data_IF_099412221089
#
_entry.id   IF_099412221089
#
_cell.length_a   1.000
_cell.length_b   1.000
_cell.length_c   1.000
_cell.angle_alpha   90.00
_cell.angle_beta   90.00
_cell.angle_gamma   90.00
#
_symmetry.space_group_name_H-M   'P 1'
#
loop_
_entity.id
_entity.type
_entity.pdbx_description
1 polymer ?
#
# COMPACT_ATOMS: atom_id res chain seq x y z
N UNK A 1 24.67 -18.40 -19.84
CA UNK A 1 24.07 -18.78 -21.22
C UNK A 1 23.60 -16.98 -20.58
N UNK A 2 23.64 -15.99 -21.71
CA UNK A 2 23.23 -14.58 -21.21
C UNK A 2 22.07 -14.83 -22.12
N UNK A 3 20.98 -14.84 -21.66
CA UNK A 3 19.68 -14.19 -22.17
C UNK A 3 19.33 -13.35 -22.75
N UNK A 4 19.62 -13.32 -24.17
CA UNK A 4 19.47 -11.76 -24.65
C UNK A 4 17.85 -11.47 -25.03
N UNK A 5 17.27 -12.20 -24.47
CA UNK A 5 16.21 -11.56 -24.57
C UNK A 5 15.09 -11.11 -23.00
N UNK A 6 15.18 -10.05 -23.01
CA UNK A 6 14.57 -9.33 -21.23
C UNK A 6 13.55 -10.07 -21.39
N UNK A 7 12.60 -11.02 -21.87
CA UNK A 7 11.12 -11.35 -21.61
C UNK A 7 11.51 -12.61 -22.48
N UNK A 8 11.14 -13.84 -21.52
CA UNK A 8 11.32 -15.58 -21.70
C UNK A 8 10.31 -16.22 -20.98
N UNK A 9 10.22 -17.35 -21.68
CA UNK A 9 9.27 -18.40 -20.90
C UNK A 9 10.49 -19.14 -19.81
N UNK A 10 9.52 -19.59 -18.45
CA UNK A 10 10.50 -20.17 -17.89
C UNK A 10 9.24 -21.25 -17.38
N UNK A 11 10.02 -22.15 -17.05
CA UNK A 11 9.75 -23.81 -16.25
C UNK A 11 8.28 -24.25 -17.27
N UNK A 12 9.32 -24.73 -18.35
CA UNK A 12 8.60 -25.49 -19.69
C UNK A 12 7.58 -24.64 -20.32
N UNK A 13 7.43 -22.95 -19.71
CA UNK A 13 6.38 -22.34 -20.80
C UNK A 13 5.20 -21.88 -19.99
N UNK A 14 5.11 -22.23 -19.01
CA UNK A 14 3.93 -22.55 -17.28
C UNK A 14 4.31 -20.90 -17.01
N UNK A 15 5.59 -20.22 -17.37
CA UNK A 15 5.48 -19.18 -17.07
C UNK A 15 5.88 -17.88 -17.81
N UNK A 16 5.94 -16.80 -17.27
CA UNK A 16 6.32 -15.52 -18.60
C UNK A 16 6.79 -14.63 -17.34
N UNK A 17 8.33 -14.61 -17.76
CA UNK A 17 9.47 -13.51 -17.38
C UNK A 17 9.41 -12.17 -17.89
N UNK A 18 9.47 -11.26 -17.57
CA UNK A 18 9.16 -10.04 -17.85
C UNK A 18 10.33 -9.02 -17.74
N UNK A 19 11.47 -8.75 -17.89
CA UNK A 19 12.55 -8.30 -17.36
C UNK A 19 12.93 -6.94 -17.93
N UNK A 20 11.69 -6.50 -18.90
CA UNK A 20 11.65 -4.70 -19.81
C UNK A 20 10.13 -4.47 -18.68
N UNK A 21 10.11 -3.27 -19.08
CA UNK A 21 8.45 -2.75 -19.21
C UNK A 21 7.66 -3.18 -19.56
N UNK A 22 6.57 -3.74 -18.64
CA UNK A 22 5.56 -4.21 -19.51
C UNK A 22 3.92 -3.09 -19.35
N UNK A 23 3.03 -2.40 -20.61
CA UNK A 23 2.36 -1.64 -20.58
C UNK A 23 1.15 -2.38 -21.24
N UNK A 24 -0.02 -2.54 -20.29
CA UNK A 24 -1.41 -2.56 -20.64
C UNK A 24 -1.61 -0.75 -21.62
N UNK A 25 -2.35 -1.33 -22.38
CA UNK A 25 -2.80 0.07 -23.17
C UNK A 25 -4.40 0.29 -23.37
N UNK A 26 -4.94 1.36 -23.05
CA UNK A 26 -6.12 1.84 -23.42
C UNK A 26 -7.06 0.65 -23.49
N UNK A 27 -8.44 0.11 -22.98
CA UNK A 27 -9.06 -0.94 -23.08
C UNK A 27 -8.93 -2.71 -23.63
N UNK A 28 -7.41 -2.46 -22.63
CA UNK A 28 -7.02 -3.83 -22.54
C UNK A 28 -7.74 -4.83 -21.09
N UNK A 29 -8.31 -5.92 -21.22
CA UNK A 29 -8.80 -6.76 -20.18
C UNK A 29 -7.62 -7.62 -19.79
N UNK A 30 -7.63 -7.33 -18.72
CA UNK A 30 -6.71 -8.83 -17.81
C UNK A 30 -7.40 -9.51 -17.16
N UNK A 31 -7.26 -11.04 -16.90
CA UNK A 31 -7.85 -11.73 -16.34
C UNK A 31 -7.03 -12.60 -15.14
N UNK A 32 -7.77 -13.03 -13.92
CA UNK A 32 -7.11 -13.65 -13.13
C UNK A 32 -5.65 -12.90 -11.90
N UNK A 33 -6.15 -11.59 -12.40
CA UNK A 33 -5.19 -10.39 -11.79
C UNK A 33 -5.38 -10.04 -10.08
N UNK A 34 -6.34 -10.95 -9.55
CA UNK A 34 -6.59 -10.43 -8.55
C UNK A 34 -5.72 -10.90 -7.24
N UNK A 35 -5.62 -10.01 -6.68
CA UNK A 35 -4.08 -9.72 -5.80
C UNK A 35 -2.71 -9.28 -6.04
N UNK A 36 -3.20 -9.15 -7.66
CA UNK A 36 -1.76 -8.61 -8.21
C UNK A 36 -1.74 -6.77 -7.99
N UNK A 37 -2.64 -6.21 -8.98
CA UNK A 37 -2.74 -4.67 -8.34
C UNK A 37 -3.03 -4.17 -6.92
N UNK A 38 -3.59 -5.34 -5.69
CA UNK A 38 -4.12 -5.06 -4.73
C UNK A 38 -3.16 -4.56 -3.85
N UNK A 39 -1.72 -4.05 -4.16
CA UNK A 39 -1.17 -3.30 -3.78
C UNK A 39 -2.13 -1.85 -3.38
N UNK A 40 -2.00 -0.87 -2.11
CA UNK A 40 -2.77 0.11 -1.86
C UNK A 40 -2.09 1.02 -2.60
N UNK A 41 -3.85 1.03 -3.44
CA UNK A 41 -3.51 2.25 -4.64
C UNK A 41 -2.13 3.07 -4.85
N UNK A 42 -1.45 3.54 -5.81
CA UNK A 42 -0.13 3.63 -5.37
C UNK A 42 -1.09 5.56 -5.69
N UNK A 43 -2.42 5.99 -5.36
CA UNK A 43 -3.11 6.56 -4.84
C UNK A 43 -3.60 6.58 -3.26
N UNK A 44 -2.05 6.97 -2.51
CA UNK A 44 -1.87 7.10 -0.73
C UNK A 44 -3.36 6.47 -0.44
N UNK A 45 -3.53 5.61 0.35
CA UNK A 45 -4.30 6.02 1.28
C UNK A 45 -5.23 7.43 2.04
N UNK A 46 -6.63 7.53 1.56
CA UNK A 46 -7.13 9.34 2.18
C UNK A 46 -7.10 8.76 3.64
N UNK A 47 -7.11 9.36 4.60
CA UNK A 47 -7.76 9.58 5.73
C UNK A 47 -9.15 10.37 5.68
N UNK A 48 -9.99 9.83 6.44
CA UNK A 48 -11.00 10.79 6.64
C UNK A 48 -10.83 12.04 7.01
N UNK A 49 -11.92 13.06 6.81
CA UNK A 49 -11.63 14.33 7.78
C UNK A 49 -11.88 13.69 9.20
N UNK A 50 -10.71 14.74 9.90
CA UNK A 50 -10.71 14.63 11.41
C UNK A 50 -11.09 15.86 11.64
N UNK A 51 -12.04 16.15 12.66
CA UNK A 51 -11.85 17.67 12.59
C UNK A 51 -11.35 18.05 13.78
N UNK A 52 -11.01 20.04 14.00
CA UNK A 52 -10.06 20.28 14.88
C UNK A 52 -10.23 20.02 16.39
N UNK A 53 -8.92 20.13 17.22
CA UNK A 53 -9.01 19.81 18.81
C UNK A 53 -9.71 21.04 19.27
N UNK A 54 -10.83 21.05 20.18
CA UNK A 54 -11.18 22.14 21.09
C UNK A 54 -10.67 22.08 22.67
N UNK A 55 -9.44 21.38 22.33
CA UNK A 55 -9.20 21.12 23.77
C UNK A 55 -8.51 22.49 24.71
N UNK A 56 -9.17 22.45 25.63
CA UNK A 56 -8.35 23.89 26.70
C UNK A 56 -7.74 23.22 27.93
N UNK A 57 -7.80 21.87 27.85
CA UNK A 57 -6.80 21.28 28.73
C UNK A 57 -5.44 20.15 28.26
N UNK A 58 -4.52 19.87 28.80
CA UNK A 58 -3.38 19.16 28.60
C UNK A 58 -3.52 17.56 28.54
N UNK A 59 -4.84 17.60 29.38
CA UNK A 59 -5.42 15.91 29.51
C UNK A 59 -6.34 15.94 27.73
N UNK A 60 -7.34 17.11 27.98
CA UNK A 60 -7.90 16.70 26.72
C UNK A 60 -6.70 16.26 25.76
N UNK A 61 -5.96 17.26 25.04
CA UNK A 61 -5.57 16.93 23.99
C UNK A 61 -4.99 16.27 23.90
N UNK A 62 -3.81 15.23 24.86
CA UNK A 62 -3.36 14.18 25.03
C UNK A 62 -4.45 12.67 23.92
N UNK A 63 -5.40 13.32 24.62
CA UNK A 63 -6.50 12.48 24.16
C UNK A 63 -6.85 12.53 22.87
N UNK A 64 -7.54 13.58 22.37
CA UNK A 64 -7.31 14.17 20.65
C UNK A 64 -5.99 13.31 20.15
N UNK A 65 -4.91 13.69 20.39
CA UNK A 65 -3.28 13.41 19.73
C UNK A 65 -3.52 11.75 19.71
N UNK A 66 -3.87 10.96 20.80
CA UNK A 66 -3.78 9.45 20.65
C UNK A 66 -4.86 8.80 19.47
N UNK A 67 -5.62 9.60 19.36
CA UNK A 67 -7.19 9.15 18.80
C UNK A 67 -6.43 8.81 17.32
N UNK A 68 -5.87 10.32 16.97
CA UNK A 68 -5.11 10.66 15.54
C UNK A 68 -4.18 9.71 15.46
N UNK A 69 -3.17 9.23 16.08
CA UNK A 69 -2.35 8.45 16.13
C UNK A 69 -2.75 6.79 15.69
N UNK A 70 -4.40 6.73 16.30
CA UNK A 70 -4.63 5.29 16.42
C UNK A 70 -5.72 5.35 14.84
N UNK A 71 -6.19 6.45 14.46
CA UNK A 71 -6.76 7.05 13.13
C UNK A 71 -5.56 6.35 11.80
N UNK A 72 -4.38 7.52 12.29
CA UNK A 72 -3.03 6.98 11.09
C UNK A 72 -2.71 5.60 11.25
N UNK A 73 -2.60 4.23 12.05
CA UNK A 73 -2.13 3.26 12.06
C UNK A 73 -3.57 2.47 11.37
N UNK A 74 -4.99 2.59 11.99
CA UNK A 74 -5.23 1.85 11.50
C UNK A 74 -6.00 1.92 9.52
N UNK A 75 -5.26 3.22 8.68
CA UNK A 75 -5.04 3.74 7.28
C UNK A 75 -4.65 3.12 6.99
N UNK A 76 -3.43 2.80 8.07
CA UNK A 76 -1.84 2.15 7.57
C UNK A 76 -0.93 3.18 7.25
N UNK A 77 -1.02 4.29 7.70
CA UNK A 77 0.36 5.19 7.92
C UNK A 77 1.36 5.57 8.98
N UNK A 78 0.91 4.41 9.74
CA UNK A 78 1.62 4.49 10.74
C UNK A 78 1.91 2.94 10.99
N UNK A 79 2.76 2.17 11.78
CA UNK A 79 3.39 1.11 11.81
C UNK A 79 2.69 0.42 13.17
N UNK A 80 2.05 -0.66 13.32
CA UNK A 80 1.90 -0.55 14.82
C UNK A 80 2.90 -0.59 15.49
N UNK A 81 2.97 -0.46 16.96
CA UNK A 81 3.83 -0.40 18.19
C UNK A 81 4.68 -1.55 18.02
N UNK A 82 5.40 -2.09 17.90
CA UNK A 82 6.16 -2.99 18.36
C UNK A 82 5.94 -3.51 19.49
N UNK A 83 5.49 -5.10 20.14
CA UNK A 83 5.18 -5.30 21.36
C UNK A 83 6.75 -5.16 22.84
N UNK A 84 7.43 -4.09 22.00
CA UNK A 84 8.79 -3.95 23.13
C UNK A 84 8.90 -2.65 23.17
N UNK A 85 7.85 -1.82 23.16
CA UNK A 85 7.91 -0.09 23.65
C UNK A 85 8.31 -0.67 25.41
N UNK A 86 9.31 0.35 26.13
CA UNK A 86 9.36 0.42 27.47
C UNK A 86 7.63 0.61 28.20
#
# INVERSE_FOLDING_TARGET
MDHTARNFHAHGGSEWVVGGKLTFLPGATVEGAEGLFDLPPGGGASLPYIAESEASTVAALRADFNALLLALREAGFMREPSGDAP
#
